data_IF_912740975949
#
_entry.id   IF_912740975949
#
_cell.length_a   1.000
_cell.length_b   1.000
_cell.length_c   1.000
_cell.angle_alpha   90.00
_cell.angle_beta   90.00
_cell.angle_gamma   90.00
#
_symmetry.space_group_name_H-M   'P 1'
#
loop_
_entity.id
_entity.type
_entity.pdbx_description
1 polymer ?
#
# COMPACT_ATOMS: atom_id res chain seq x y z
N UNK A 1 25.29 -5.42 -1.44
CA UNK A 1 25.13 -3.81 -0.28
C UNK A 1 24.03 -2.94 -1.10
N UNK A 2 24.79 -2.43 -1.29
CA UNK A 2 24.11 -0.94 -2.43
C UNK A 2 22.41 -0.94 -3.40
N UNK A 3 22.51 -2.24 -3.92
CA UNK A 3 21.36 -2.71 -4.34
C UNK A 3 20.27 -3.42 -3.53
N UNK A 4 20.48 -3.83 -2.28
CA UNK A 4 19.42 -3.62 -0.92
C UNK A 4 18.64 -2.72 -0.83
N UNK A 5 19.46 -1.40 -0.57
CA UNK A 5 18.87 -0.58 0.17
C UNK A 5 18.12 -0.05 -1.04
N UNK A 6 17.94 0.35 -2.36
CA UNK A 6 17.64 1.23 -3.42
C UNK A 6 16.10 0.40 -3.77
N UNK A 7 15.99 -0.92 -3.64
CA UNK A 7 14.97 -1.76 -4.00
C UNK A 7 13.95 -1.94 -2.48
N UNK A 8 14.24 -1.32 -1.36
CA UNK A 8 13.20 -0.95 -0.39
C UNK A 8 12.65 0.69 -0.34
N UNK A 9 14.06 1.39 -0.74
CA UNK A 9 13.68 3.02 -0.99
C UNK A 9 12.47 3.44 -1.46
N UNK A 10 12.49 3.01 -2.54
CA UNK A 10 11.36 3.76 -3.27
C UNK A 10 10.38 2.99 -2.75
N UNK A 11 9.69 2.41 -2.56
CA UNK A 11 8.94 1.63 -2.34
C UNK A 11 8.01 2.23 -0.90
N UNK A 12 9.13 2.10 0.41
CA UNK A 12 9.06 2.76 1.50
C UNK A 12 8.53 4.00 1.45
N UNK A 13 9.17 5.15 0.19
CA UNK A 13 8.84 6.44 0.53
C UNK A 13 7.47 6.92 0.30
N UNK A 14 7.10 5.61 -1.24
CA UNK A 14 5.61 5.92 -2.16
C UNK A 14 4.71 5.22 0.02
N UNK A 15 4.88 4.35 0.15
CA UNK A 15 4.06 4.12 1.16
C UNK A 15 4.45 5.50 2.51
N UNK A 16 5.18 5.81 2.47
CA UNK A 16 5.14 6.87 3.17
C UNK A 16 4.57 7.90 2.81
N UNK A 17 4.11 8.36 1.85
CA UNK A 17 3.85 9.70 1.19
C UNK A 17 2.20 9.28 1.08
N UNK A 18 1.48 7.41 0.88
CA UNK A 18 0.40 7.54 0.82
C UNK A 18 -0.25 7.30 2.07
N UNK A 19 0.09 6.89 3.09
CA UNK A 19 0.47 7.03 4.46
C UNK A 19 -0.01 8.77 4.92
N UNK A 20 0.81 9.39 4.49
CA UNK A 20 0.49 10.99 4.90
C UNK A 20 -0.77 11.58 4.48
N UNK A 21 -1.35 11.03 2.87
CA UNK A 21 -2.41 11.75 2.13
C UNK A 21 -3.33 11.06 3.11
N UNK A 22 -3.48 9.59 3.05
CA UNK A 22 -4.48 9.14 3.59
C UNK A 22 -4.98 9.94 5.37
N UNK A 23 -3.91 10.18 6.15
CA UNK A 23 -4.41 11.03 7.35
C UNK A 23 -4.74 12.66 7.40
N UNK A 24 -4.71 12.87 6.05
CA UNK A 24 -4.95 14.21 6.04
C UNK A 24 -6.16 13.88 5.08
N UNK A 25 -6.84 13.35 4.17
CA UNK A 25 -7.74 13.53 3.26
C UNK A 25 -8.68 12.38 3.75
N UNK A 26 -8.44 11.08 4.81
CA UNK A 26 -8.63 9.63 4.93
C UNK A 26 -9.34 9.19 3.73
N UNK A 27 -8.75 9.38 2.62
CA UNK A 27 -8.76 8.27 1.26
C UNK A 27 -7.46 7.75 0.97
N UNK A 28 -7.47 6.94 1.19
CA UNK A 28 -6.19 5.84 0.92
C UNK A 28 -6.32 6.29 -0.70
N UNK A 29 -4.94 6.46 -1.31
CA UNK A 29 -4.35 6.35 -2.36
C UNK A 29 -3.32 6.04 -2.67
N UNK A 30 -3.19 4.78 -2.02
CA UNK A 30 -2.63 3.48 -2.37
C UNK A 30 -3.01 2.65 -3.52
N UNK A 31 -2.20 2.28 -4.32
CA UNK A 31 -2.85 1.42 -5.29
C UNK A 31 -4.13 0.02 -5.09
N UNK A 32 -4.04 -0.38 -3.91
CA UNK A 32 -5.09 -0.98 -3.05
C UNK A 32 -6.29 -0.26 -2.93
N UNK A 33 -5.94 1.32 -1.86
CA UNK A 33 -7.02 2.34 -1.84
C UNK A 33 -7.69 2.38 -2.96
N UNK A 34 -6.94 3.07 -4.13
CA UNK A 34 -7.74 3.15 -5.22
C UNK A 34 -8.53 2.51 -5.93
N UNK A 35 -7.70 1.21 -6.20
CA UNK A 35 -8.65 -0.29 -6.52
C UNK A 35 -9.60 -0.53 -5.91
N UNK A 36 -9.70 -0.36 -4.59
CA UNK A 36 -11.11 -0.60 -3.71
C UNK A 36 -12.43 0.78 -4.23
N UNK A 37 -11.77 1.85 -4.38
CA UNK A 37 -12.52 2.81 -4.29
C UNK A 37 -12.95 2.64 -6.11
N UNK A 38 -12.01 2.04 -7.13
CA UNK A 38 -12.86 1.80 -7.78
C UNK A 38 -13.57 0.70 -8.24
N UNK A 39 -13.33 -0.20 -7.56
CA UNK A 39 -14.05 -1.39 -6.99
C UNK A 39 -15.60 -1.32 -6.63
N UNK A 40 -15.81 -0.38 -5.72
CA UNK A 40 -16.82 0.03 -4.77
C UNK A 40 -17.95 1.01 -5.75
N UNK A 41 -17.68 1.77 -6.83
CA UNK A 41 -18.20 2.47 -8.24
C UNK A 41 -18.53 1.82 -8.87
N UNK A 42 -18.16 0.36 -9.38
CA UNK A 42 -18.62 -0.88 -10.23
C UNK A 42 -19.21 -1.56 -9.64
N UNK A 43 -19.21 -2.07 -8.31
CA UNK A 43 -20.04 -2.70 -7.89
C UNK A 43 -21.82 -2.79 -8.11
N UNK A 44 -22.02 -2.04 -8.05
CA UNK A 44 -23.57 -1.71 -8.48
C UNK A 44 -24.19 -2.26 -9.80
N UNK A 45 -23.22 -2.41 -10.43
CA UNK A 45 -23.23 -3.03 -12.12
C UNK A 45 -22.72 -4.22 -12.12
N UNK A 46 -22.24 -5.14 -11.22
CA UNK A 46 -22.00 -6.61 -11.26
C UNK A 46 -23.10 -7.35 -11.47
N UNK A 47 -23.53 -8.04 -11.98
CA UNK A 47 -24.27 -9.53 -12.29
C UNK A 47 -24.29 -10.43 -11.26
N UNK A 48 -25.08 -10.60 -11.19
CA UNK A 48 -25.27 -12.57 -9.79
C UNK A 48 -24.04 -12.89 -10.00
N UNK A 49 -23.94 -13.29 -11.14
CA UNK A 49 -23.04 -14.52 -12.10
C UNK A 49 -21.50 -14.15 -11.50
N UNK A 50 -21.71 -12.90 -11.58
CA UNK A 50 -19.91 -12.05 -10.98
C UNK A 50 -19.87 -11.59 -9.63
N UNK A 51 -20.62 -11.67 -9.13
CA UNK A 51 -20.27 -11.27 -7.37
C UNK A 51 -19.33 -11.99 -6.69
N UNK A 52 -19.19 -13.41 -6.70
CA UNK A 52 -18.08 -14.26 -6.71
C UNK A 52 -16.73 -13.48 -6.88
N UNK A 53 -16.73 -13.29 -8.39
CA UNK A 53 -14.83 -13.09 -8.87
C UNK A 53 -14.80 -11.43 -7.93
N UNK A 54 -15.93 -11.14 -7.46
CA UNK A 54 -15.73 -9.46 -7.51
C UNK A 54 -15.08 -9.65 -5.81
N UNK A 55 -15.74 -10.20 -5.30
CA UNK A 55 -15.50 -10.49 -3.76
C UNK A 55 -14.40 -11.14 -3.70
N UNK A 56 -13.95 -12.15 -4.81
CA UNK A 56 -12.57 -12.24 -4.51
C UNK A 56 -10.96 -11.44 -4.78
N UNK A 57 -11.59 -10.69 -5.57
CA UNK A 57 -11.18 -9.44 -6.02
C UNK A 57 -10.71 -8.43 -4.97
N UNK A 58 -11.99 -8.00 -4.26
CA UNK A 58 -11.97 -6.70 -3.12
C UNK A 58 -11.04 -7.70 -2.09
N UNK A 59 -10.80 -8.99 -1.68
CA UNK A 59 -10.11 -9.63 -0.65
C UNK A 59 -8.83 -9.18 -1.13
N UNK A 60 -8.41 -9.68 -2.59
CA UNK A 60 -6.95 -9.61 -2.81
C UNK A 60 -6.49 -8.02 -2.47
N UNK A 61 -7.09 -7.11 -3.02
CA UNK A 61 -6.88 -5.68 -2.82
C UNK A 61 -6.43 -5.24 -1.48
N UNK A 62 -7.88 -6.13 -0.58
CA UNK A 62 -7.25 -5.51 0.72
C UNK A 62 -6.06 -6.34 1.51
N UNK A 63 -6.06 -7.63 0.53
CA UNK A 63 -4.50 -8.51 1.27
C UNK A 63 -2.74 -7.86 0.74
N UNK A 64 -3.57 -7.01 -0.02
CA UNK A 64 -1.68 -6.42 -1.26
C UNK A 64 -1.06 -6.30 -0.04
N UNK A 65 -1.37 -5.04 0.67
CA UNK A 65 -0.39 -4.41 1.68
C UNK A 65 0.22 -5.28 2.56
N UNK A 66 -0.40 -6.52 3.38
CA UNK A 66 -0.01 -7.41 3.41
C UNK A 66 1.02 -8.35 2.94
N UNK A 67 0.73 -9.13 1.66
CA UNK A 67 1.50 -9.85 0.65
C UNK A 67 2.72 -8.67 0.14
N UNK A 68 2.79 -7.70 0.25
CA UNK A 68 4.19 -6.78 0.44
C UNK A 68 4.68 -6.79 1.00
N UNK A 69 4.27 -6.83 2.63
CA UNK A 69 5.29 -6.56 4.29
C UNK A 69 5.72 -8.37 3.66
N UNK A 70 5.02 -9.22 3.64
CA UNK A 70 5.55 -10.44 3.56
C UNK A 70 6.87 -10.71 2.77
N UNK A 71 6.63 -10.55 1.48
CA UNK A 71 7.59 -10.14 0.39
C UNK A 71 8.66 -10.04 0.91
N UNK A 72 8.63 -8.17 1.35
CA UNK A 72 10.15 -7.74 2.46
C UNK A 72 10.82 -8.97 3.10
N UNK A 73 9.61 -9.46 3.81
CA UNK A 73 10.72 -10.05 5.14
C UNK A 73 11.19 -11.46 3.87
N UNK A 74 10.61 -11.88 3.33
CA UNK A 74 11.14 -13.35 2.58
C UNK A 74 12.45 -12.94 2.13
N UNK A 75 12.48 -11.52 1.26
CA UNK A 75 13.56 -11.55 0.50
C UNK A 75 14.46 -10.61 1.00
N UNK A 76 14.60 -10.08 2.65
CA UNK A 76 15.24 -9.13 3.07
C UNK A 76 15.36 -9.28 4.11
N UNK A 77 14.72 -10.23 4.69
CA UNK A 77 14.55 -10.98 5.80
C UNK A 77 14.25 -9.46 6.95
N UNK A 78 14.10 -9.83 8.60
CA UNK A 78 14.02 -8.98 9.53
C UNK A 78 14.40 -7.88 9.12
N UNK A 79 15.51 -7.40 8.56
CA UNK A 79 16.37 -6.31 9.11
C UNK A 79 15.86 -5.37 8.01
N UNK A 80 15.38 -6.06 6.85
CA UNK A 80 14.93 -5.08 5.34
C UNK A 80 13.39 -4.64 5.89
N UNK A 81 12.65 -5.58 6.81
CA UNK A 81 11.44 -4.63 7.32
C UNK A 81 11.50 -3.43 8.59
N UNK A 82 12.91 -3.51 9.14
CA UNK A 82 13.11 -2.96 9.97
C UNK A 82 13.66 -1.67 9.29
N UNK A 83 14.50 -1.56 8.33
CA UNK A 83 14.92 -0.61 7.66
C UNK A 83 13.73 0.00 6.69
N UNK A 84 12.95 -0.65 6.11
CA UNK A 84 11.46 -0.39 5.35
C UNK A 84 10.84 0.35 6.28
N UNK A 85 10.85 0.18 7.38
CA UNK A 85 9.57 0.92 8.40
C UNK A 85 10.48 1.98 8.77
N UNK A 86 11.64 2.05 9.09
CA UNK A 86 11.91 3.70 9.25
C UNK A 86 12.15 4.59 8.13
N UNK A 87 12.26 4.03 7.15
CA UNK A 87 11.70 5.18 5.74
C UNK A 87 11.01 5.27 5.57
N UNK A 88 9.94 4.47 5.53
CA UNK A 88 8.04 4.67 5.58
C UNK A 88 8.07 5.95 6.48
N UNK A 89 7.99 5.67 7.93
CA UNK A 89 8.12 6.70 8.71
C UNK A 89 9.13 7.83 9.00
N UNK A 90 9.87 8.14 8.29
CA UNK A 90 10.66 9.44 8.47
C UNK A 90 10.25 9.89 6.87
N UNK A 91 9.77 9.42 5.74
CA UNK A 91 8.81 9.74 4.68
C UNK A 91 7.46 10.65 5.06
N UNK A 92 7.03 9.59 6.02
CA UNK A 92 5.51 10.25 6.10
C UNK A 92 5.45 11.37 6.92
N UNK A 93 6.62 11.35 7.68
CA UNK A 93 6.97 12.83 8.94
C UNK A 93 7.12 13.71 7.54
N UNK A 94 8.21 13.47 6.66
CA UNK A 94 8.78 14.92 5.46
C UNK A 94 7.29 15.31 5.03
N UNK A 95 6.19 14.13 4.60
CA UNK A 95 5.12 14.50 3.68
C UNK A 95 4.19 15.10 4.30
N UNK A 96 3.94 14.81 5.74
CA UNK A 96 2.77 15.17 6.38
C UNK A 96 2.95 16.26 6.69
N UNK A 97 4.12 17.13 7.12
CA UNK A 97 4.79 18.25 7.18
C UNK A 97 4.33 19.34 6.09
N UNK A 98 4.65 18.45 4.36
CA UNK A 98 4.40 19.55 3.27
C UNK A 98 3.17 19.24 3.19
N UNK A 99 2.50 18.20 3.42
CA UNK A 99 0.86 18.71 2.82
C UNK A 99 0.23 19.17 3.79
N UNK A 100 0.58 19.87 4.97
CA UNK A 100 0.46 20.98 5.63
C UNK A 100 -0.44 22.51 5.37
#
# INVERSE_FOLDING_TARGET
>A
MASFYHALFLPSVFNGLFLAIATKTSIDFSPSGIGLIIFDIFQPLVNEHNVSLFRSVEIMLLLLPWISYVLVVIKFGIKGLVIFGIILLVSYVIFNYFLN
#
